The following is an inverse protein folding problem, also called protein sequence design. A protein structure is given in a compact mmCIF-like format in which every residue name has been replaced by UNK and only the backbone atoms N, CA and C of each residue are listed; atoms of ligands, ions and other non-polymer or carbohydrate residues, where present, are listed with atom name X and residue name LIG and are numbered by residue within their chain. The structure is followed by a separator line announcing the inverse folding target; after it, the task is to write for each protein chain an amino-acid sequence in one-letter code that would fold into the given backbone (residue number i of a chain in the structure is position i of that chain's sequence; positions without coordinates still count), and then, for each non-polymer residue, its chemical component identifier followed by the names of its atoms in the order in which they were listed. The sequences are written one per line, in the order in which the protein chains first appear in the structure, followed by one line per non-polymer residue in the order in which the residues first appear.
data_IF_014273190638
#
_entry.id   IF_014273190638
#
_cell.length_a   1.000
_cell.length_b   1.000
_cell.length_c   1.000
_cell.angle_alpha   90.00
_cell.angle_beta   90.00
_cell.angle_gamma   90.00
#
_symmetry.space_group_name_H-M   'P 1'
#
loop_
_entity.id
_entity.type
_entity.pdbx_description
1 polymer ?
#
# COMPACT_ATOMS: atom_id res chain seq x y z
N UNK A 1 13.55 -18.98 -6.99
CA UNK A 1 13.76 -18.86 -5.39
C UNK A 1 12.16 -19.62 -5.44
N UNK A 2 11.85 -20.59 -3.94
CA UNK A 2 10.45 -21.00 -3.63
C UNK A 2 9.61 -19.92 -3.30
N UNK A 3 8.48 -19.51 -3.38
CA UNK A 3 7.45 -18.55 -3.68
C UNK A 3 6.94 -18.39 -1.87
N UNK A 4 7.13 -19.62 -1.13
CA UNK A 4 6.62 -19.19 0.64
C UNK A 4 8.22 -18.55 1.07
N UNK A 5 9.26 -18.79 0.24
CA UNK A 5 10.49 -18.08 0.94
C UNK A 5 10.12 -16.59 0.58
N UNK A 6 9.67 -16.75 -0.86
CA UNK A 6 9.75 -15.02 -1.20
C UNK A 6 8.89 -13.98 -0.79
N UNK A 7 7.71 -15.00 -0.14
CA UNK A 7 6.57 -14.24 0.25
C UNK A 7 6.92 -14.03 1.90
N UNK A 8 7.80 -14.73 2.51
CA UNK A 8 8.31 -14.82 3.97
C UNK A 8 9.27 -13.64 4.24
N UNK A 9 10.20 -13.14 3.13
CA UNK A 9 11.19 -12.15 2.72
C UNK A 9 10.23 -10.88 2.66
N UNK A 10 9.48 -10.81 1.95
CA UNK A 10 8.56 -10.03 1.72
C UNK A 10 7.70 -9.15 2.97
N UNK A 11 6.99 -10.53 3.70
CA UNK A 11 6.52 -10.13 5.30
C UNK A 11 7.35 -9.52 5.87
N UNK A 12 8.72 -10.15 5.83
CA UNK A 12 9.64 -10.11 6.87
C UNK A 12 9.98 -8.30 7.19
N UNK A 13 10.10 -8.34 5.68
CA UNK A 13 10.84 -6.77 5.04
C UNK A 13 9.71 -5.85 5.63
N UNK A 14 8.18 -5.99 5.43
CA UNK A 14 7.27 -4.98 5.67
C UNK A 14 7.68 -5.19 7.27
N UNK A 15 7.25 -5.95 8.13
CA UNK A 15 7.76 -6.21 9.63
C UNK A 15 8.44 -4.99 9.96
N UNK A 16 9.57 -5.25 9.76
CA UNK A 16 11.29 -4.33 9.71
C UNK A 16 10.78 -3.12 9.59
N UNK A 17 10.62 -2.66 8.45
CA UNK A 17 10.22 -1.03 7.64
C UNK A 17 8.61 -0.66 8.98
N UNK A 18 8.21 -1.46 9.20
CA UNK A 18 6.65 -1.39 10.01
C UNK A 18 7.18 -0.66 11.57
N UNK A 19 7.91 -1.96 11.95
CA UNK A 19 8.86 -1.82 13.40
C UNK A 19 9.78 -0.58 12.99
N UNK A 20 10.75 -0.19 12.69
CA UNK A 20 11.20 0.92 12.08
C UNK A 20 10.88 2.25 12.23
N UNK A 21 9.90 2.30 11.78
CA UNK A 21 8.94 3.31 11.60
C UNK A 21 8.13 4.00 12.98
N UNK A 22 7.71 2.53 13.53
CA UNK A 22 6.95 2.87 14.68
C UNK A 22 7.70 2.71 15.65
N UNK A 23 8.97 2.89 15.66
CA UNK A 23 10.15 2.92 16.84
C UNK A 23 10.81 4.50 16.48
N UNK A 24 11.22 4.68 15.32
CA UNK A 24 12.07 6.05 15.47
C UNK A 24 11.05 6.98 14.82
N UNK A 25 10.18 7.04 14.19
CA UNK A 25 9.18 7.95 13.57
C UNK A 25 8.07 8.15 14.71
N UNK A 26 7.13 7.60 14.92
CA UNK A 26 5.76 7.35 15.42
C UNK A 26 6.08 7.31 16.76
N UNK A 27 6.97 7.95 17.44
CA UNK A 27 6.85 7.52 18.83
C UNK A 27 5.43 8.58 19.56
N UNK A 28 5.83 7.69 21.02
CA UNK A 28 4.58 8.46 21.88
C UNK A 28 4.36 10.26 21.74
N UNK A 29 5.68 10.50 21.95
CA UNK A 29 5.67 12.39 21.87
C UNK A 29 4.94 12.83 20.63
N UNK A 30 5.61 11.96 19.58
CA UNK A 30 5.05 12.55 17.91
C UNK A 30 3.49 12.44 18.31
N UNK A 31 2.77 11.17 18.57
CA UNK A 31 1.54 10.96 18.92
C UNK A 31 0.91 12.30 20.08
N UNK A 32 1.50 12.40 21.33
CA UNK A 32 1.22 13.48 22.42
C UNK A 32 0.79 14.84 21.79
N UNK A 33 2.14 15.27 20.80
CA UNK A 33 2.06 16.28 20.27
C UNK A 33 0.59 16.90 19.40
N UNK A 34 0.26 15.73 18.66
CA UNK A 34 -0.80 15.71 17.85
C UNK A 34 -1.70 16.04 18.64
N UNK A 35 -1.93 15.58 19.39
CA UNK A 35 -3.03 15.06 20.30
C UNK A 35 -3.81 15.90 21.22
N UNK A 36 -2.78 17.05 22.08
CA UNK A 36 -2.62 17.70 23.09
C UNK A 36 -4.09 18.65 22.98
N UNK A 37 -3.63 19.48 21.93
CA UNK A 37 -4.75 20.49 21.26
C UNK A 37 -6.11 20.06 21.10
N UNK A 38 -6.76 18.70 21.14
CA UNK A 38 -8.29 17.91 20.86
C UNK A 38 -8.43 17.29 21.81
N UNK A 39 -7.45 16.75 22.32
CA UNK A 39 -7.95 15.75 23.72
C UNK A 39 -7.52 15.90 25.16
N UNK A 40 -7.92 15.49 26.34
CA UNK A 40 -7.33 15.69 27.60
C UNK A 40 -6.00 14.52 27.64
N UNK A 41 -5.12 15.01 28.54
CA UNK A 41 -4.18 14.05 28.92
C UNK A 41 -4.51 12.51 28.99
N UNK A 42 -5.29 12.22 30.14
CA UNK A 42 -6.14 11.17 30.55
C UNK A 42 -6.88 10.50 29.18
N UNK A 43 -6.95 11.47 28.39
CA UNK A 43 -7.56 10.08 27.16
C UNK A 43 -6.53 10.04 26.18
N UNK A 44 -5.81 11.12 25.73
CA UNK A 44 -4.23 10.36 24.97
C UNK A 44 -3.59 9.12 25.67
N UNK A 45 -3.62 9.30 26.94
CA UNK A 45 -2.67 8.07 27.50
C UNK A 45 -3.19 6.93 27.35
N UNK A 46 -5.49 6.71 27.89
CA UNK A 46 -5.77 6.00 27.44
C UNK A 46 -5.74 5.24 26.08
N UNK A 47 -5.63 5.66 24.86
CA UNK A 47 -5.78 5.74 23.47
C UNK A 47 -4.34 5.09 23.14
N UNK A 48 -3.20 5.34 23.75
CA UNK A 48 -1.80 4.90 23.81
C UNK A 48 -1.46 3.87 24.02
N UNK A 49 -2.46 3.11 25.59
CA UNK A 49 -2.03 2.29 26.10
C UNK A 49 -3.15 1.33 25.30
N UNK A 50 -4.23 1.48 24.98
CA UNK A 50 -5.17 0.39 24.30
C UNK A 50 -4.42 0.30 22.75
N UNK A 51 -3.83 1.25 21.94
CA UNK A 51 -2.85 0.61 20.93
C UNK A 51 -2.08 -0.22 21.27
N UNK A 52 -0.78 0.12 22.10
CA UNK A 52 -0.19 -1.12 22.23
C UNK A 52 -0.62 -2.34 22.94
N UNK A 53 -2.17 -2.51 23.38
CA UNK A 53 -2.23 -3.63 23.95
C UNK A 53 -2.87 -4.58 22.83
N UNK A 54 -3.20 -4.00 21.62
CA UNK A 54 -3.59 -4.61 20.28
C UNK A 54 -2.66 -4.57 19.12
N UNK A 55 -1.38 -3.74 19.39
CA UNK A 55 -0.11 -4.10 18.50
C UNK A 55 0.11 -5.40 18.16
N UNK A 56 0.31 -6.67 19.23
CA UNK A 56 0.77 -7.80 18.54
C UNK A 56 -0.64 -8.34 18.10
N UNK A 57 -2.16 -8.32 18.03
CA UNK A 57 -2.81 -8.63 16.74
C UNK A 57 -2.97 -8.30 15.24
N UNK A 58 -2.67 -6.63 15.28
CA UNK A 58 -2.12 -6.08 13.81
C UNK A 58 -0.99 -6.86 13.50
N UNK A 59 0.17 -7.39 13.84
CA UNK A 59 1.57 -7.84 13.70
C UNK A 59 1.49 -9.14 13.14
N UNK A 60 0.46 -10.04 13.47
CA UNK A 60 0.34 -11.24 13.51
C UNK A 60 -0.87 -11.70 12.59
N UNK A 61 -2.00 -10.84 12.10
CA UNK A 61 -2.85 -10.30 10.82
C UNK A 61 -2.25 -10.21 9.32
N UNK A 62 -0.89 -9.41 10.01
CA UNK A 62 -0.35 -8.95 8.92
C UNK A 62 0.12 -9.71 7.57
N UNK A 63 0.82 -10.99 8.03
CA UNK A 63 0.76 -11.94 6.69
C UNK A 63 -0.04 -12.43 6.56
N UNK A 64 -1.67 -12.52 7.03
CA UNK A 64 -2.77 -12.71 6.23
C UNK A 64 -3.37 -11.76 5.29
N UNK A 65 -3.38 -10.83 5.46
CA UNK A 65 -3.64 -9.39 5.05
C UNK A 65 -3.06 -9.11 3.29
N UNK A 66 -1.55 -9.66 3.63
CA UNK A 66 -1.11 -9.43 2.84
C UNK A 66 -1.34 -10.68 1.39
N UNK A 67 -1.45 -12.30 2.21
CA UNK A 67 -1.89 -13.24 1.55
C UNK A 67 -3.19 -12.90 0.81
N UNK A 68 -3.79 -12.35 1.30
CA UNK A 68 -5.30 -12.15 0.84
C UNK A 68 -4.94 -11.16 -0.16
N UNK A 69 -4.15 -9.45 -0.29
CA UNK A 69 -4.01 -8.86 -1.41
C UNK A 69 -3.37 -9.35 -2.18
N UNK A 70 -2.42 -10.61 -2.39
CA UNK A 70 -1.87 -10.80 -3.47
C UNK A 70 -2.78 -11.85 -3.97
N UNK A 71 -3.35 -12.78 -3.14
CA UNK A 71 -4.82 -13.64 -3.81
C UNK A 71 -5.38 -12.77 -4.52
N UNK A 72 -6.21 -11.22 -4.08
CA UNK A 72 -7.35 -10.91 -4.86
C UNK A 72 -6.46 -10.50 -6.31
N UNK A 73 -5.64 -9.66 -6.14
CA UNK A 73 -4.54 -9.56 -7.30
C UNK A 73 -4.33 -10.46 -8.17
N UNK A 74 -3.82 -11.46 -7.95
CA UNK A 74 -3.56 -13.08 -8.59
C UNK A 74 -5.53 -12.93 -9.37
N UNK A 75 -6.40 -13.51 -9.00
CA UNK A 75 -7.51 -13.54 -9.33
C UNK A 75 -7.85 -12.36 -10.21
N UNK A 76 -7.59 -11.25 -9.77
CA UNK A 76 -8.23 -10.05 -10.78
C UNK A 76 -7.52 -10.08 -12.57
N UNK A 77 -6.24 -10.38 -12.50
CA UNK A 77 -5.63 -10.88 -13.77
C UNK A 77 -5.75 -12.29 -14.12
N UNK A 78 -6.15 -13.45 -13.40
CA UNK A 78 -6.76 -14.52 -13.71
C UNK A 78 -7.96 -14.47 -14.40
N UNK A 79 -8.75 -13.64 -13.92
CA UNK A 79 -10.24 -13.49 -14.47
C UNK A 79 -9.62 -12.96 -16.27
N UNK A 80 -9.12 -11.85 -16.36
CA UNK A 80 -8.83 -11.09 -17.48
C UNK A 80 -8.06 -12.35 -18.63
N UNK A 81 -7.14 -13.20 -17.86
CA UNK A 81 -7.01 -14.64 -18.81
C UNK A 81 -8.20 -15.25 -19.62
N UNK A 82 -8.76 -15.77 -18.00
CA UNK A 82 -9.95 -16.28 -18.66
C UNK A 82 -10.80 -15.75 -19.75
N UNK A 83 -11.12 -14.33 -19.59
CA UNK A 83 -11.94 -13.66 -20.65
C UNK A 83 -11.61 -13.75 -22.01
N UNK A 84 -10.21 -13.70 -22.53
CA UNK A 84 -9.29 -14.12 -23.07
C UNK A 84 -9.14 -15.16 -23.77
N UNK A 85 -9.86 -16.20 -23.25
CA UNK A 85 -9.48 -17.42 -23.64
C UNK A 85 -8.26 -17.77 -23.49
N UNK A 86 -7.13 -17.08 -22.37
CA UNK A 86 -5.85 -17.46 -22.27
C UNK A 86 -5.83 -18.89 -21.28
N UNK A 87 -4.45 -20.09 -21.09
CA UNK A 87 -4.81 -20.48 -20.14
C UNK A 87 -3.92 -20.41 -19.83
N UNK A 88 -3.73 -20.33 -18.52
CA UNK A 88 -2.59 -19.89 -16.96
C UNK A 88 -2.55 -20.64 -15.97
N UNK A 89 -1.98 -21.38 -15.17
CA UNK A 89 -2.11 -21.90 -13.72
C UNK A 89 -2.41 -20.31 -13.02
N UNK A 90 -2.90 -20.44 -11.81
CA UNK A 90 -3.12 -19.36 -11.09
C UNK A 90 -2.00 -19.07 -9.87
N UNK A 91 -0.95 -20.51 -9.59
CA UNK A 91 0.24 -19.82 -9.02
C UNK A 91 1.19 -19.54 -9.38
N UNK A 92 1.36 -19.23 -11.20
CA UNK A 92 1.65 -18.19 -12.00
C UNK A 92 1.53 -17.13 -11.63
N UNK A 93 0.66 -16.16 -11.67
CA UNK A 93 0.03 -15.19 -11.74
C UNK A 93 0.09 -14.96 -9.89
N UNK A 94 0.14 -15.53 -9.30
CA UNK A 94 0.72 -15.43 -7.70
C UNK A 94 1.58 -15.20 -7.73
N UNK A 95 2.71 -15.67 -8.51
CA UNK A 95 4.31 -15.58 -8.26
C UNK A 95 4.98 -14.53 -8.69
N UNK A 96 3.84 -13.83 -10.13
CA UNK A 96 4.27 -12.73 -10.59
C UNK A 96 3.93 -11.55 -9.72
N UNK A 97 2.55 -11.74 -8.98
CA UNK A 97 2.25 -10.52 -8.40
C UNK A 97 3.24 -10.39 -6.92
N UNK A 98 3.99 -11.34 -6.34
CA UNK A 98 4.20 -11.71 -5.01
C UNK A 98 5.10 -10.95 -5.51
N UNK A 99 6.54 -11.02 -6.42
CA UNK A 99 7.32 -10.58 -7.75
C UNK A 99 7.33 -8.77 -7.57
N UNK A 100 6.39 -8.76 -8.10
CA UNK A 100 6.18 -7.16 -8.40
C UNK A 100 5.71 -6.34 -7.17
N UNK A 101 5.22 -7.29 -5.97
CA UNK A 101 4.57 -6.33 -4.48
C UNK A 101 5.79 -6.14 -4.00
N UNK A 102 7.26 -5.94 -4.86
CA UNK A 102 8.71 -5.86 -3.66
C UNK A 102 8.32 -4.31 -4.21
N UNK A 103 7.88 -3.62 -5.01
CA UNK A 103 8.18 -2.40 -5.44
C UNK A 103 7.21 -1.42 -4.52
N UNK A 104 6.32 -1.86 -3.48
CA UNK A 104 5.49 -1.49 -2.40
C UNK A 104 6.22 -1.08 -1.09
N UNK A 105 7.20 -1.71 -1.11
CA UNK A 105 8.69 -1.59 -0.21
C UNK A 105 9.64 0.02 -0.30
N UNK A 106 9.50 0.02 -1.63
CA UNK A 106 9.87 1.93 -1.65
C UNK A 106 9.55 2.41 -0.92
N UNK A 107 8.17 3.04 -0.94
CA UNK A 107 7.58 3.93 0.25
C UNK A 107 7.71 3.70 1.77
N UNK A 108 7.54 2.78 2.69
CA UNK A 108 7.98 2.67 3.49
C UNK A 108 9.86 2.94 4.10
N UNK A 109 10.45 2.27 3.04
CA UNK A 109 11.70 2.62 3.22
C UNK A 109 11.98 4.00 3.02
N UNK A 110 11.41 4.77 1.65
CA UNK A 110 12.18 6.52 1.99
C UNK A 110 11.17 6.99 2.53
N UNK A 111 10.30 6.59 3.49
CA UNK A 111 9.60 6.99 4.51
C UNK A 111 10.37 7.31 6.04
N UNK A 112 11.25 5.91 5.97
CA UNK A 112 12.23 5.64 7.21
C UNK A 112 13.60 6.67 7.44
N UNK A 113 13.54 6.73 5.77
CA UNK A 113 15.30 7.05 5.71
C UNK A 113 15.24 8.74 5.85
N UNK A 114 14.00 9.12 4.99
CA UNK A 114 14.25 11.05 4.91
C UNK A 114 13.79 11.01 6.64
N UNK A 115 12.86 10.60 7.24
CA UNK A 115 12.67 11.25 8.79
C UNK A 115 13.27 11.02 9.69
N UNK A 116 14.24 9.71 9.46
CA UNK A 116 15.40 9.50 10.40
C UNK A 116 16.85 10.62 10.02
N UNK A 117 16.79 10.84 8.57
CA UNK A 117 18.17 11.55 8.35
C UNK A 117 18.26 13.44 7.98
N UNK A 118 17.01 13.63 7.12
CA UNK A 118 16.64 14.45 6.66
C UNK A 118 15.84 15.51 7.43
N UNK A 119 14.39 15.15 7.50
CA UNK A 119 13.96 15.61 8.92
C UNK A 119 13.73 15.00 10.02
N UNK A 120 13.92 15.70 10.88
CA UNK A 120 14.48 15.60 12.14
C UNK A 120 12.70 15.91 12.90
N UNK A 121 12.68 17.43 12.60
CA UNK A 121 11.27 18.15 13.30
C UNK A 121 10.15 17.94 12.51
N UNK A 122 9.91 17.10 12.32
CA UNK A 122 8.15 16.62 11.46
C UNK A 122 7.41 16.57 12.62
N UNK A 123 6.06 17.13 12.27
CA UNK A 123 4.95 16.59 12.68
C UNK A 123 4.43 15.44 12.56
N UNK A 124 2.87 15.11 13.07
CA UNK A 124 2.16 13.75 12.31
C UNK A 124 2.25 13.71 11.05
N UNK A 125 1.36 14.84 10.75
CA UNK A 125 0.92 14.77 9.38
C UNK A 125 1.84 15.21 8.54
N UNK A 126 3.21 15.50 8.61
CA UNK A 126 4.18 15.45 7.43
C UNK A 126 4.49 13.83 6.81
N UNK A 127 4.53 13.14 8.48
CA UNK A 127 4.54 11.52 8.37
C UNK A 127 3.64 10.85 7.30
N UNK A 128 2.15 11.38 7.97
CA UNK A 128 1.16 10.14 7.21
C UNK A 128 0.77 11.08 5.73
N UNK A 129 1.19 11.89 5.36
CA UNK A 129 0.95 12.52 3.87
C UNK A 129 2.35 11.80 3.23
N UNK A 130 3.11 11.34 3.70
CA UNK A 130 4.17 10.73 2.74
C UNK A 130 3.79 9.66 2.47
N UNK A 131 4.06 9.66 0.98
CA UNK A 131 4.60 10.10 -0.07
C UNK A 131 3.87 10.96 -0.63
N UNK A 132 4.70 12.42 -0.50
CA UNK A 132 4.44 13.30 -1.58
C UNK A 132 3.98 13.41 -3.04
N UNK A 133 4.64 12.08 -3.56
CA UNK A 133 4.45 11.79 -5.26
C UNK A 133 2.96 11.24 -5.94
N UNK A 134 1.98 11.80 -5.35
CA UNK A 134 0.42 11.24 -5.41
C UNK A 134 -0.14 11.97 -6.42
N UNK A 135 -1.12 11.49 -7.26
CA UNK A 135 -1.38 12.57 -8.26
C UNK A 135 -2.52 13.94 -7.27
N UNK A 136 -2.72 14.24 -6.18
CA UNK A 136 -3.17 14.48 -5.30
C UNK A 136 -2.19 15.80 -5.16
N UNK A 137 -1.31 15.55 -5.17
CA UNK A 137 -0.10 16.53 -4.43
C UNK A 137 0.11 17.58 -5.69
N UNK A 138 -0.35 17.24 -6.68
CA UNK A 138 -0.02 17.80 -7.91
C UNK A 138 -0.98 19.07 -7.61
N UNK A 139 -2.20 19.16 -6.81
CA UNK A 139 -2.40 20.01 -6.72
C UNK A 139 -1.88 20.97 -5.43
N UNK A 140 -2.27 22.55 -5.20
CA UNK A 140 -1.89 22.80 -3.63
C UNK A 140 -2.88 23.00 -2.72
N UNK A 141 -1.85 23.29 -1.79
CA UNK A 141 -2.78 22.67 -0.64
C UNK A 141 -4.06 23.48 -0.49
N UNK A 142 -5.20 22.87 -0.15
CA UNK A 142 -6.53 23.55 0.03
C UNK A 142 -7.04 23.72 -1.36
N UNK A 143 -6.47 23.46 -2.38
CA UNK A 143 -7.25 23.01 -3.45
C UNK A 143 -8.41 22.00 -3.73
N UNK A 144 -7.96 21.06 -3.36
CA UNK A 144 -8.48 19.83 -3.13
C UNK A 144 -9.68 19.62 -1.82
N UNK A 145 -10.87 19.09 -2.44
CA UNK A 145 -11.17 18.70 -1.18
C UNK A 145 -10.91 17.56 -0.70
N UNK A 146 -11.58 17.30 0.63
CA UNK A 146 -10.92 16.22 1.32
C UNK A 146 -11.12 14.61 0.64
N UNK A 147 -12.81 14.85 0.55
CA UNK A 147 -13.13 13.48 -0.65
C UNK A 147 -12.58 13.38 -2.09
N UNK A 148 -11.90 14.12 -2.66
CA UNK A 148 -11.25 13.95 -3.72
C UNK A 148 -9.66 13.94 -3.67
N UNK A 149 -8.82 14.37 -2.57
CA UNK A 149 -8.13 13.92 -2.20
C UNK A 149 -7.46 12.65 -1.64
N UNK A 150 -8.49 12.51 -1.34
CA UNK A 150 -8.43 10.75 -0.69
C UNK A 150 -7.94 9.45 -2.23
N UNK A 151 -8.73 9.82 -2.96
CA UNK A 151 -9.44 8.48 -4.16
C UNK A 151 -8.01 8.69 -5.05
N UNK A 152 -7.54 10.38 -5.40
CA UNK A 152 -5.94 10.49 -5.74
C UNK A 152 -4.85 10.08 -4.95
N UNK A 153 -4.87 9.91 -4.12
CA UNK A 153 -3.60 9.66 -3.13
C UNK A 153 -3.15 8.08 -3.81
N UNK A 154 -4.30 7.17 -4.27
CA UNK A 154 -4.30 5.78 -4.84
C UNK A 154 -3.27 5.77 -6.17
N UNK A 155 -3.16 6.59 -7.02
CA UNK A 155 -2.82 7.10 -7.90
C UNK A 155 -1.48 7.80 -7.81
N UNK A 156 -0.77 6.76 -7.54
CA UNK A 156 0.99 7.55 -7.41
C UNK A 156 2.11 6.67 -8.47
N UNK A 157 3.13 6.96 -8.31
CA UNK A 157 4.47 6.66 -9.09
C UNK A 157 4.63 5.31 -8.69
N UNK A 158 4.35 4.54 -7.65
CA UNK A 158 4.85 3.46 -7.35
C UNK A 158 3.60 1.90 -7.55
N UNK A 159 2.38 3.24 -7.49
CA UNK A 159 1.31 2.32 -8.58
C UNK A 159 1.44 1.92 -9.95
N UNK A 160 1.74 3.11 -10.65
CA UNK A 160 2.78 2.74 -12.24
C UNK A 160 3.73 2.58 -12.04
N UNK A 161 4.57 2.32 -11.16
CA UNK A 161 5.81 0.94 -11.04
C UNK A 161 5.25 -0.45 -11.27
N UNK A 162 4.46 -0.66 -10.08
CA UNK A 162 3.90 -1.82 -9.72
C UNK A 162 2.90 -2.49 -11.08
N UNK A 163 2.00 -1.58 -12.08
CA UNK A 163 1.60 -2.06 -13.26
C UNK A 163 2.34 -2.64 -14.30
N UNK A 164 3.91 -1.80 -14.67
CA UNK A 164 4.11 -1.78 -15.57
C UNK A 164 5.90 -2.83 -15.16
N UNK A 165 5.79 -3.71 -13.93
CA UNK A 165 6.50 -4.54 -13.52
C UNK A 165 5.62 -5.74 -13.27
N UNK A 166 4.19 -5.88 -13.21
CA UNK A 166 3.56 -6.60 -13.61
C UNK A 166 2.92 -6.91 -14.91
N UNK A 167 3.27 -6.37 -15.78
CA UNK A 167 2.87 -6.19 -17.09
C UNK A 167 4.38 -7.37 -17.55
N UNK A 168 5.35 -6.60 -16.93
CA UNK A 168 6.83 -7.55 -17.24
C UNK A 168 6.65 -9.05 -17.21
N UNK A 169 6.49 -9.10 -15.66
CA UNK A 169 6.47 -10.58 -15.31
C UNK A 169 5.82 -11.28 -15.95
N UNK A 170 4.84 -10.83 -16.33
CA UNK A 170 3.62 -11.72 -17.28
C UNK A 170 4.00 -12.08 -18.60
N UNK A 171 4.82 -10.85 -18.97
CA UNK A 171 5.06 -10.44 -20.36
C UNK A 171 6.85 -11.75 -20.38
N UNK A 172 7.35 -11.61 -19.69
CA UNK A 172 8.37 -12.77 -19.27
C UNK A 172 8.01 -14.11 -18.91
N UNK A 173 7.02 -14.34 -17.92
CA UNK A 173 7.09 -15.57 -17.44
C UNK A 173 5.66 -16.42 -18.62
N UNK A 174 5.19 -15.98 -18.98
CA UNK A 174 4.32 -16.58 -20.12
C UNK A 174 4.29 -16.15 -21.66
N UNK A 175 5.60 -15.76 -22.15
CA UNK A 175 6.38 -15.23 -23.99
C UNK A 175 5.16 -14.25 -23.99
N UNK A 176 4.42 -13.70 -23.80
CA UNK A 176 3.29 -12.95 -24.18
C UNK A 176 4.25 -11.34 -24.54
N UNK A 177 3.68 -11.11 -25.71
CA UNK A 177 4.35 -9.28 -26.16
C UNK A 177 3.58 -8.56 -24.94
N UNK A 178 5.12 -7.63 -24.72
CA UNK A 178 4.39 -6.74 -23.36
C UNK A 178 3.55 -5.85 -23.51
N UNK A 179 3.46 -5.14 -24.94
CA UNK A 179 2.10 -4.54 -25.28
C UNK A 179 0.88 -5.19 -24.63
N UNK A 180 0.46 -6.46 -24.77
CA UNK A 180 -0.72 -7.26 -24.81
C UNK A 180 -0.69 -7.82 -22.94
N UNK A 181 0.21 -7.86 -22.69
CA UNK A 181 0.62 -8.15 -21.28
C UNK A 181 0.39 -6.87 -20.70
N UNK A 182 1.01 -5.77 -20.51
CA UNK A 182 0.42 -4.35 -20.49
C UNK A 182 -1.12 -3.58 -20.28
N UNK A 183 -1.62 -4.21 -21.88
CA UNK A 183 -3.21 -4.02 -21.84
C UNK A 183 -4.20 -5.07 -21.02
N UNK A 184 -3.47 -5.94 -20.80
CA UNK A 184 -4.04 -6.86 -20.01
C UNK A 184 -4.51 -7.00 -18.36
N UNK A 185 -2.99 -5.98 -17.65
CA UNK A 185 -3.00 -5.93 -16.39
C UNK A 185 -4.16 -4.38 -16.24
N UNK A 186 -3.83 -3.86 -17.14
CA UNK A 186 -4.59 -2.01 -17.13
C UNK A 186 -6.01 -2.71 -16.98
N UNK A 187 -6.73 -3.77 -17.99
CA UNK A 187 -7.58 -4.06 -17.98
C UNK A 187 -8.46 -5.08 -17.01
N UNK A 188 -7.75 -5.66 -16.14
CA UNK A 188 -8.10 -6.14 -14.91
C UNK A 188 -7.64 -5.57 -13.65
N UNK A 189 -6.02 -5.47 -13.40
CA UNK A 189 -5.63 -4.69 -11.95
C UNK A 189 -6.26 -3.37 -12.06
N UNK A 190 -5.69 -2.43 -13.25
CA UNK A 190 -6.29 -1.00 -13.52
C UNK A 190 -8.27 -1.23 -13.17
N UNK A 191 -9.03 -2.08 -13.39
CA UNK A 191 -10.38 -2.01 -12.80
C UNK A 191 -10.79 -2.11 -11.83
N UNK A 192 -9.77 -3.18 -10.99
CA UNK A 192 -10.04 -3.59 -10.20
C UNK A 192 -9.83 -2.35 -9.29
N UNK A 193 -9.07 -1.68 -9.21
CA UNK A 193 -8.13 -0.35 -8.61
C UNK A 193 -9.16 0.57 -8.49
N UNK A 194 -10.23 0.94 -9.49
CA UNK A 194 -10.94 1.39 -10.17
C UNK A 194 -11.74 1.38 -8.92
N UNK A 195 -12.46 0.09 -8.91
CA UNK A 195 -13.65 -0.38 -8.09
C UNK A 195 -13.30 -0.20 -6.77
N UNK A 196 -12.02 -0.60 -6.32
CA UNK A 196 -11.30 -0.25 -5.07
C UNK A 196 -11.75 1.33 -4.70
N UNK A 197 -11.07 2.29 -5.24
CA UNK A 197 -11.11 3.63 -5.10
C UNK A 197 -12.69 4.06 -5.21
N UNK A 198 -13.88 3.39 -6.12
CA UNK A 198 -15.32 4.04 -5.71
C UNK A 198 -15.53 3.52 -4.74
N UNK A 199 -15.68 2.37 -4.27
CA UNK A 199 -15.92 1.62 -3.11
C UNK A 199 -15.41 2.62 -1.95
N UNK A 200 -14.26 2.46 -2.22
CA UNK A 200 -13.56 3.46 -0.54
C UNK A 200 -14.08 4.71 -0.41
N UNK A 201 -14.33 5.34 -1.26
CA UNK A 201 -15.05 7.00 -1.80
C UNK A 201 -16.62 6.59 -1.49
N UNK A 202 -17.43 5.69 -1.38
CA UNK A 202 -18.40 5.54 -0.93
C UNK A 202 -18.27 5.52 0.44
N UNK A 203 -17.61 4.59 0.73
CA UNK A 203 -18.08 4.72 2.18
C UNK A 203 -17.58 5.71 2.97
N UNK A 204 -16.44 6.39 2.78
CA UNK A 204 -15.89 7.77 3.19
C UNK A 204 -17.17 8.80 2.63
N UNK A 205 -17.63 8.97 2.04
CA UNK A 205 -18.71 9.90 1.85
C UNK A 205 -20.06 9.20 2.74
N UNK A 206 -20.29 8.38 2.50
CA UNK A 206 -21.39 7.87 3.84
C UNK A 206 -21.21 7.41 5.30
N UNK A 207 -20.12 7.65 5.75
CA UNK A 207 -19.61 7.38 6.83
C UNK A 207 -18.96 8.85 7.37
N UNK A 208 -18.76 9.50 6.77
CA UNK A 208 -18.16 10.99 6.70
C UNK A 208 -19.10 11.74 7.77
#
# INVERSE_FOLDING_TARGET
MNSLVLFGILVFLNFLLSFGINRLILTEDVYYYALIDTLSEERIHELLNSQKKFEWIIYSFGPVVYALKLFLMAACIYIGFFFRNLTVKFSTLFEVALKSEFVFLLIPAARLFWFTFFDQNYSLDNVLEFPSYTAASIFPHGFLAFWIKYPLGFVNIIQLAYILILAKGISNDLEMKYSDSATLVFQTYGVALLIWILFTLFLLISYS
#
